data_IF_967097003066
#
_entry.id   IF_967097003066
#
_cell.length_a   1.000
_cell.length_b   1.000
_cell.length_c   1.000
_cell.angle_alpha   90.00
_cell.angle_beta   90.00
_cell.angle_gamma   90.00
#
_symmetry.space_group_name_H-M   'P 1'
#
loop_
_entity.id
_entity.type
_entity.pdbx_description
1 polymer ?
#
# COMPACT_ATOMS: atom_id res chain seq x y z
N UNK A 1 8.98 8.14 -3.50
CA UNK A 1 7.70 7.43 -4.52
C UNK A 1 7.19 9.30 -4.56
N UNK A 2 6.91 9.29 -6.54
CA UNK A 2 6.25 10.99 -6.56
C UNK A 2 4.90 10.22 -6.83
N UNK A 3 4.10 11.62 -6.74
CA UNK A 3 2.48 11.56 -7.40
C UNK A 3 2.86 11.79 -8.63
N UNK A 4 2.14 11.20 -9.53
CA UNK A 4 2.42 11.90 -11.04
C UNK A 4 0.89 12.14 -12.01
N UNK A 5 1.12 13.46 -11.97
CA UNK A 5 0.25 14.00 -12.48
C UNK A 5 0.41 14.53 -13.97
N UNK A 6 -0.65 14.11 -14.44
CA UNK A 6 -0.85 14.25 -16.23
C UNK A 6 -0.80 15.63 -16.93
N UNK A 7 -1.04 16.78 -15.95
CA UNK A 7 -1.46 18.03 -16.36
C UNK A 7 -1.48 19.12 -15.56
N UNK A 8 -2.07 20.11 -16.18
CA UNK A 8 -2.58 21.69 -15.19
C UNK A 8 -3.79 21.04 -14.68
N UNK A 9 -4.09 21.69 -13.04
CA UNK A 9 -5.59 21.63 -12.25
C UNK A 9 -6.90 21.50 -13.38
N UNK A 10 -7.13 20.62 -13.53
CA UNK A 10 -8.90 20.69 -14.47
C UNK A 10 -9.92 20.91 -13.61
N UNK A 11 -10.61 21.90 -14.21
CA UNK A 11 -12.05 22.54 -14.14
C UNK A 11 -13.06 21.64 -13.62
N UNK A 12 -13.64 21.83 -12.26
CA UNK A 12 -14.83 20.82 -11.85
C UNK A 12 -15.85 20.18 -12.97
N UNK A 13 -16.13 21.45 -13.67
CA UNK A 13 -17.66 21.25 -14.64
C UNK A 13 -16.85 20.19 -15.81
N UNK A 14 -15.80 20.17 -16.18
CA UNK A 14 -14.99 19.35 -17.34
C UNK A 14 -14.54 17.87 -16.40
N UNK A 15 -14.43 17.49 -15.33
CA UNK A 15 -14.24 16.52 -14.21
C UNK A 15 -15.50 16.46 -14.37
N UNK A 16 -16.57 16.55 -13.92
CA UNK A 16 -18.12 15.97 -13.73
C UNK A 16 -18.74 15.51 -15.54
N UNK A 17 -18.33 16.69 -16.56
CA UNK A 17 -18.79 16.12 -17.79
C UNK A 17 -18.22 14.85 -17.81
N UNK A 18 -16.95 14.42 -17.77
CA UNK A 18 -16.40 13.09 -17.93
C UNK A 18 -16.53 12.19 -17.09
N UNK A 19 -17.17 12.12 -15.85
CA UNK A 19 -18.09 10.82 -14.74
C UNK A 19 -19.05 11.31 -15.00
N UNK A 20 -20.20 11.84 -15.91
CA UNK A 20 -21.50 12.00 -16.00
C UNK A 20 -22.07 10.29 -15.83
N UNK A 21 -23.05 10.34 -15.03
CA UNK A 21 -23.77 9.26 -14.40
C UNK A 21 -23.10 7.96 -13.28
N UNK A 22 -21.16 8.62 -12.95
CA UNK A 22 -20.47 7.82 -11.89
C UNK A 22 -20.92 8.83 -10.70
N UNK A 23 -21.00 8.13 -9.81
CA UNK A 23 -20.92 8.69 -7.85
C UNK A 23 -19.54 8.26 -8.08
N UNK A 24 -18.68 9.14 -7.78
CA UNK A 24 -17.04 9.09 -7.39
C UNK A 24 -17.07 9.91 -5.83
N UNK A 25 -15.85 9.13 -5.25
CA UNK A 25 -15.66 9.67 -3.68
C UNK A 25 -15.48 11.53 -4.13
N UNK A 26 -15.73 12.28 -2.91
CA UNK A 26 -15.22 13.65 -3.58
C UNK A 26 -13.99 14.09 -3.64
N UNK A 27 -13.20 13.10 -2.70
CA UNK A 27 -11.62 13.59 -1.83
C UNK A 27 -10.60 12.69 -3.29
N UNK A 28 -11.49 12.07 -4.05
CA UNK A 28 -10.46 11.20 -5.00
C UNK A 28 -11.24 12.25 -6.94
N UNK A 29 -12.51 12.50 -6.77
CA UNK A 29 -12.57 14.08 -7.48
C UNK A 29 -11.42 15.23 -7.10
N UNK A 30 -10.90 15.15 -5.99
CA UNK A 30 -10.38 16.20 -6.25
C UNK A 30 -8.72 15.95 -6.72
N UNK A 31 -8.37 14.96 -6.82
CA UNK A 31 -6.52 14.67 -7.09
C UNK A 31 -7.18 14.90 -8.60
N UNK A 32 -8.11 15.19 -9.34
CA UNK A 32 -7.68 15.56 -10.80
C UNK A 32 -7.69 16.70 -10.62
N UNK A 33 -8.50 17.23 -9.98
CA UNK A 33 -8.81 19.13 -9.67
C UNK A 33 -6.55 19.22 -9.57
N UNK A 34 -6.09 18.66 -8.78
CA UNK A 34 -4.73 18.58 -8.33
C UNK A 34 -3.52 18.47 -9.27
N UNK A 35 -4.57 18.01 -10.40
CA UNK A 35 -2.95 17.76 -11.79
C UNK A 35 -3.45 16.54 -12.32
N UNK A 36 -4.97 15.73 -12.61
CA UNK A 36 -5.09 15.08 -13.23
C UNK A 36 -4.12 14.10 -12.87
N UNK A 37 -4.31 13.33 -11.93
CA UNK A 37 -3.53 12.30 -10.96
C UNK A 37 -3.67 10.52 -11.81
N UNK A 38 -2.52 11.01 -12.59
CA UNK A 38 -2.09 9.72 -13.35
C UNK A 38 -1.54 8.63 -12.94
N UNK A 39 -0.53 8.34 -11.38
CA UNK A 39 0.16 6.95 -10.70
C UNK A 39 0.38 7.77 -9.61
N UNK A 40 0.02 6.16 -8.11
CA UNK A 40 0.43 6.82 -7.51
C UNK A 40 1.21 5.70 -7.28
N UNK A 41 2.49 5.42 -7.15
CA UNK A 41 3.57 4.34 -7.12
C UNK A 41 2.89 3.48 -8.34
N UNK A 42 2.87 1.74 -8.08
CA UNK A 42 2.40 1.23 -9.34
C UNK A 42 1.27 1.54 -9.36
N UNK A 43 0.17 2.15 -9.48
CA UNK A 43 -0.81 1.98 -9.38
C UNK A 43 -1.40 2.91 -10.26
N UNK A 44 -1.65 2.60 -11.59
CA UNK A 44 -1.81 3.66 -12.76
C UNK A 44 -3.41 3.73 -12.92
N UNK A 45 -3.98 5.20 -12.54
CA UNK A 45 -5.35 5.56 -12.68
C UNK A 45 -5.62 5.86 -13.93
N UNK A 46 -6.61 6.24 -14.06
CA UNK A 46 -7.40 6.80 -15.88
C UNK A 46 -7.21 8.44 -15.78
N UNK A 47 -6.17 9.15 -15.91
CA UNK A 47 -6.55 10.44 -16.02
C UNK A 47 -7.96 10.92 -17.11
N UNK A 48 -8.20 12.01 -16.92
CA UNK A 48 -9.03 12.99 -17.94
C UNK A 48 -8.28 13.40 -19.01
N UNK A 49 -8.93 12.95 -20.30
CA UNK A 49 -7.78 13.75 -21.39
C UNK A 49 -7.10 14.49 -21.18
N UNK A 50 -5.71 14.40 -21.58
CA UNK A 50 -5.10 15.49 -22.13
C UNK A 50 -4.67 15.55 -23.13
N UNK A 51 -3.68 16.17 -23.43
CA UNK A 51 -2.48 16.61 -24.54
C UNK A 51 -1.14 15.49 -24.82
N UNK A 52 -1.16 14.98 -23.39
CA UNK A 52 0.44 14.15 -22.99
C UNK A 52 -0.33 12.95 -22.96
N UNK A 53 -1.41 12.54 -22.71
CA UNK A 53 -1.94 10.99 -22.52
C UNK A 53 -2.95 10.83 -22.96
N UNK A 54 -3.45 10.79 -24.04
CA UNK A 54 -4.38 10.50 -24.99
C UNK A 54 -5.03 8.83 -24.50
N UNK A 55 -4.23 7.93 -24.96
CA UNK A 55 -4.11 6.73 -24.86
C UNK A 55 -4.92 5.82 -23.59
N UNK A 56 -5.31 6.35 -22.20
CA UNK A 56 -6.04 5.77 -21.09
C UNK A 56 -6.68 6.88 -20.54
N UNK A 57 -7.53 7.52 -21.05
CA UNK A 57 -9.11 8.29 -20.55
C UNK A 57 -9.66 7.62 -19.43
N UNK A 58 -10.51 8.78 -19.18
CA UNK A 58 -11.46 8.35 -18.31
C UNK A 58 -12.76 7.91 -19.13
N UNK A 59 -12.52 7.99 -20.69
CA UNK A 59 -13.53 7.40 -21.17
C UNK A 59 -13.17 5.47 -21.50
N UNK A 60 -11.89 5.09 -21.16
CA UNK A 60 -11.37 3.69 -20.77
C UNK A 60 -12.30 3.55 -19.27
N UNK A 61 -12.06 4.49 -18.29
CA UNK A 61 -12.94 4.15 -17.02
C UNK A 61 -14.30 3.64 -17.61
N UNK A 62 -15.42 4.54 -18.40
CA UNK A 62 -16.67 4.03 -18.52
C UNK A 62 -16.40 2.62 -19.26
N UNK A 63 -15.67 2.58 -19.73
CA UNK A 63 -15.70 1.27 -20.93
C UNK A 63 -15.12 -0.19 -20.06
N UNK A 64 -14.22 0.00 -19.28
CA UNK A 64 -13.79 -0.74 -18.30
C UNK A 64 -14.80 -1.22 -17.36
N UNK A 65 -14.94 -0.70 -16.80
CA UNK A 65 -15.76 -0.42 -15.50
C UNK A 65 -17.49 -1.02 -16.25
N UNK A 66 -18.00 -0.59 -17.49
CA UNK A 66 -19.20 -1.55 -17.97
C UNK A 66 -19.03 -3.46 -18.83
N UNK A 67 -17.55 -3.57 -18.64
CA UNK A 67 -16.73 -4.90 -18.43
C UNK A 67 -16.29 -5.41 -17.59
N UNK A 68 -16.30 -4.62 -16.70
CA UNK A 68 -15.69 -5.38 -15.03
C UNK A 68 -16.86 -6.83 -14.61
N UNK A 69 -16.29 -7.55 -14.47
CA UNK A 69 -16.86 -8.75 -13.68
C UNK A 69 -17.73 -8.76 -12.45
N UNK A 70 -17.09 -7.43 -11.76
CA UNK A 70 -16.97 -6.93 -10.36
C UNK A 70 -17.83 -5.66 -10.76
N UNK A 71 -19.23 -6.51 -10.77
CA UNK A 71 -20.11 -5.10 -11.58
C UNK A 71 -20.33 -3.89 -9.92
N UNK A 72 -20.31 -4.45 -8.71
CA UNK A 72 -21.03 -3.40 -7.50
C UNK A 72 -19.86 -3.01 -7.38
N UNK A 73 -18.83 -2.89 -7.99
CA UNK A 73 -16.98 -1.91 -7.57
C UNK A 73 -16.70 -0.85 -8.78
N UNK A 74 -16.29 0.24 -8.79
CA UNK A 74 -15.71 1.10 -9.42
C UNK A 74 -14.36 0.82 -9.58
N UNK A 75 -13.66 0.18 -10.52
CA UNK A 75 -12.27 0.26 -10.92
C UNK A 75 -11.76 1.35 -11.19
N UNK A 76 -10.75 2.22 -10.20
CA UNK A 76 -10.30 3.36 -10.40
C UNK A 76 -8.74 3.00 -10.82
N UNK A 77 -8.18 2.27 -10.65
CA UNK A 77 -6.48 2.31 -11.06
C UNK A 77 -6.19 0.36 -11.27
N UNK A 78 -5.52 0.44 -11.65
CA UNK A 78 -4.42 -0.83 -12.15
C UNK A 78 -2.94 -0.70 -12.04
N UNK A 79 -1.87 -2.17 -11.41
CA UNK A 79 -1.09 -2.32 -11.70
C UNK A 79 -0.67 -2.56 -13.03
N UNK A 80 -1.11 -3.88 -13.88
CA UNK A 80 -0.40 -3.84 -14.96
C UNK A 80 -0.52 -5.22 -14.67
N UNK A 81 -0.33 -6.25 -13.86
CA UNK A 81 -0.36 -7.40 -13.38
C UNK A 81 -1.44 -7.82 -12.49
N UNK A 82 -2.51 -7.59 -13.39
CA UNK A 82 -4.09 -8.26 -13.68
C UNK A 82 -4.57 -7.87 -12.11
N UNK A 83 -4.31 -6.58 -10.82
CA UNK A 83 -4.62 -6.27 -9.88
C UNK A 83 -5.55 -5.19 -9.86
N UNK A 84 -6.48 -4.65 -9.56
CA UNK A 84 -7.41 -3.76 -9.96
C UNK A 84 -7.72 -3.30 -8.62
N UNK A 85 -8.19 -1.83 -8.58
CA UNK A 85 -8.27 -1.12 -7.71
C UNK A 85 -9.41 -0.08 -7.41
N UNK A 86 -10.53 -0.39 -6.12
CA UNK A 86 -11.38 0.45 -6.40
C UNK A 86 -11.77 0.90 -5.15
N UNK A 87 -13.58 1.36 -5.71
CA UNK A 87 -14.76 2.20 -4.28
C UNK A 87 -15.62 1.02 -5.04
N UNK A 88 -16.31 0.12 -4.07
CA UNK A 88 -18.23 -0.35 -4.25
C UNK A 88 -18.80 1.30 -4.19
N UNK A 89 -19.59 1.08 -4.79
CA UNK A 89 -21.07 1.78 -5.39
C UNK A 89 -22.24 1.97 -4.51
N UNK A 90 -22.00 3.14 -4.01
CA UNK A 90 -23.06 3.68 -3.05
C UNK A 90 -22.41 3.14 -1.54
N UNK A 91 -21.32 2.92 -1.23
CA UNK A 91 -20.83 2.62 0.03
C UNK A 91 -20.26 3.74 0.71
N UNK A 92 -20.90 4.14 1.65
CA UNK A 92 -20.41 5.47 2.74
C UNK A 92 -18.81 5.37 3.39
N UNK A 93 -17.89 6.75 3.60
CA UNK A 93 -16.85 6.69 3.72
C UNK A 93 -15.85 6.42 2.49
N UNK A 94 -16.06 5.49 1.57
CA UNK A 94 -15.59 5.69 0.27
C UNK A 94 -14.45 4.45 0.48
N UNK A 95 -14.24 3.61 1.11
CA UNK A 95 -13.05 2.59 1.54
C UNK A 95 -12.76 2.15 0.62
N UNK A 96 -11.38 1.86 -0.18
CA UNK A 96 -10.51 1.30 -1.18
C UNK A 96 -10.28 -0.21 -0.94
N UNK A 97 -10.83 -1.15 -1.78
CA UNK A 97 -10.50 -2.41 -2.09
C UNK A 97 -9.61 -2.74 -3.29
N UNK A 98 -8.84 -3.69 -2.95
CA UNK A 98 -8.17 -4.63 -4.30
C UNK A 98 -8.54 -6.14 -4.08
N UNK A 99 -8.47 -6.26 -5.53
CA UNK A 99 -8.75 -7.69 -6.17
C UNK A 99 -7.64 -8.04 -7.21
N UNK A 100 -7.40 -9.65 -7.46
CA UNK A 100 -6.70 -9.70 -9.14
C UNK A 100 -8.12 -9.64 -9.51
N UNK A 101 -8.23 -9.97 -11.01
CA UNK A 101 -9.02 -9.68 -12.24
C UNK A 101 -10.32 -11.24 -11.98
N UNK A 102 -9.51 -12.08 -11.45
CA UNK A 102 -10.38 -13.83 -11.24
C UNK A 102 -10.87 -13.50 -9.84
N UNK A 103 -10.45 -12.86 -8.59
CA UNK A 103 -10.81 -13.30 -7.76
C UNK A 103 -12.33 -12.58 -7.76
N UNK A 104 -13.24 -13.83 -6.42
CA UNK A 104 -14.47 -13.45 -5.89
C UNK A 104 -15.02 -12.30 -5.64
N UNK A 105 -14.22 -12.19 -4.90
CA UNK A 105 -14.24 -11.04 -3.76
C UNK A 105 -13.47 -10.20 -3.41
N UNK A 106 -13.62 -8.80 -3.85
CA UNK A 106 -12.21 -7.74 -3.44
C UNK A 106 -12.03 -7.62 -1.73
N UNK A 107 -10.63 -7.37 -1.45
CA UNK A 107 -9.98 -7.24 -0.42
C UNK A 107 -10.12 -5.59 0.21
N UNK A 108 -10.17 -5.29 1.27
CA UNK A 108 -10.17 -4.17 1.38
C UNK A 108 -8.71 -4.01 1.64
N UNK A 109 -8.09 -2.65 1.40
CA UNK A 109 -6.98 -2.17 1.68
C UNK A 109 -6.89 -1.16 1.80
N UNK A 110 -7.61 0.08 2.50
CA UNK A 110 -7.26 1.13 3.26
C UNK A 110 -9.18 1.90 3.27
N UNK A 111 -9.11 2.93 4.07
CA UNK A 111 -10.62 3.44 4.31
C UNK A 111 -10.54 4.61 2.91
N UNK A 112 -9.55 5.16 2.93
CA UNK A 112 -9.64 6.55 1.46
C UNK A 112 -8.42 6.87 0.70
N UNK A 113 -8.78 7.38 -0.20
CA UNK A 113 -7.75 7.83 -1.13
C UNK A 113 -6.78 8.44 -0.54
N UNK A 114 -6.71 9.33 0.81
CA UNK A 114 -5.78 10.05 1.46
C UNK A 114 -5.30 9.17 2.05
N UNK A 115 -5.22 7.89 2.57
CA UNK A 115 -4.81 7.36 3.61
C UNK A 115 -4.35 6.27 2.61
N UNK A 116 -4.70 5.79 1.36
CA UNK A 116 -4.02 5.01 0.50
C UNK A 116 -2.26 6.13 0.07
N UNK A 117 -2.84 7.26 -0.22
CA UNK A 117 -1.57 8.35 -0.66
C UNK A 117 -0.59 8.37 0.81
N UNK A 118 -0.89 8.13 2.00
CA UNK A 118 -0.17 8.51 3.10
C UNK A 118 0.47 7.21 3.36
N UNK A 119 -0.04 6.04 3.36
CA UNK A 119 1.02 4.82 3.38
C UNK A 119 1.70 4.67 2.18
N UNK A 120 1.38 4.65 1.07
CA UNK A 120 2.65 4.38 0.17
C UNK A 120 3.78 5.64 0.09
N UNK A 121 3.48 6.88 0.37
CA UNK A 121 4.17 7.74 0.40
C UNK A 121 5.60 7.27 1.92
N UNK A 122 4.96 6.94 2.93
CA UNK A 122 5.26 6.81 4.06
C UNK A 122 6.16 5.24 4.08
N UNK A 123 5.33 4.12 3.58
CA UNK A 123 5.87 3.20 3.10
C UNK A 123 7.44 2.87 1.93
N UNK A 124 7.13 3.53 1.44
CA UNK A 124 8.32 3.69 0.03
C UNK A 124 8.22 5.32 -0.86
N UNK A 125 9.32 5.96 0.30
CA UNK A 125 9.43 7.59 0.59
C UNK A 125 10.47 7.57 -0.80
N UNK A 126 10.36 8.93 -1.39
CA UNK A 126 11.73 8.82 -2.49
C UNK A 126 13.13 8.66 -1.72
N UNK A 127 14.01 8.57 -2.92
CA UNK A 127 15.48 7.80 -2.46
C UNK A 127 15.81 8.42 -1.29
N UNK A 128 15.91 9.20 -1.21
CA UNK A 128 16.98 10.59 -0.31
C UNK A 128 16.38 10.03 0.92
N UNK A 129 14.67 10.18 1.24
CA UNK A 129 13.72 9.67 2.31
C UNK A 129 14.11 8.50 3.11
N UNK A 130 14.25 7.24 1.46
CA UNK A 130 14.27 5.99 2.02
C UNK A 130 15.89 5.52 2.69
N UNK A 131 16.91 6.11 2.34
CA UNK A 131 18.30 6.06 2.61
C UNK A 131 18.35 6.66 4.04
N UNK A 132 17.96 8.02 4.35
CA UNK A 132 18.35 8.57 5.53
C UNK A 132 17.00 7.62 6.49
N UNK A 133 15.67 7.32 6.31
CA UNK A 133 15.26 6.40 7.22
C UNK A 133 15.99 4.76 7.38
N UNK A 134 16.28 4.22 6.47
CA UNK A 134 17.00 3.03 6.35
C UNK A 134 18.24 2.96 7.46
N UNK A 135 19.25 4.10 7.09
CA UNK A 135 20.18 4.36 8.08
C UNK A 135 19.90 4.39 9.39
N UNK A 136 18.65 5.33 10.31
CA UNK A 136 18.27 5.44 10.96
C UNK A 136 17.77 3.82 11.68
N UNK A 137 17.04 3.01 10.90
CA UNK A 137 16.61 2.02 10.94
C UNK A 137 18.26 1.03 11.44
N UNK A 138 18.84 0.88 10.42
CA UNK A 138 20.37 0.16 10.76
C UNK A 138 20.61 0.66 11.92
N UNK A 139 21.37 2.17 12.42
CA UNK A 139 21.81 2.28 13.24
C UNK A 139 20.94 2.03 14.83
N UNK A 140 19.27 1.72 14.79
CA UNK A 140 18.64 1.22 16.13
C UNK A 140 19.02 -0.23 16.36
N UNK A 141 19.23 -1.17 15.11
CA UNK A 141 19.38 -2.42 14.98
C UNK A 141 21.21 -2.56 15.83
N UNK A 142 22.00 -1.89 15.17
CA UNK A 142 23.27 -1.92 15.76
C UNK A 142 23.50 -1.73 17.11
N UNK A 143 22.72 -0.93 17.71
CA UNK A 143 22.69 -1.01 19.01
C UNK A 143 21.55 -2.05 20.14
N UNK A 144 21.19 -2.88 19.54
CA UNK A 144 20.60 -4.21 20.23
C UNK A 144 20.93 -5.40 20.02
N UNK A 145 21.21 -6.18 20.85
CA UNK A 145 21.26 -7.79 20.40
C UNK A 145 20.41 -8.73 20.53
N UNK A 146 19.11 -8.22 20.17
CA UNK A 146 17.95 -8.78 20.25
C UNK A 146 16.39 -7.87 19.40
N UNK A 147 16.20 -9.10 18.34
CA UNK A 147 15.25 -8.56 17.81
C UNK A 147 13.48 -9.29 18.34
N UNK A 148 12.66 -8.51 18.43
CA UNK A 148 11.44 -9.12 18.68
C UNK A 148 10.51 -8.85 17.97
N UNK A 149 9.73 -10.30 17.86
CA UNK A 149 8.85 -10.26 16.69
C UNK A 149 7.59 -10.85 17.00
N UNK A 150 5.98 -10.74 16.58
CA UNK A 150 4.77 -11.53 16.87
C UNK A 150 4.37 -12.83 16.26
N UNK A 151 5.12 -13.97 16.60
CA UNK A 151 4.78 -15.37 16.28
C UNK A 151 3.61 -15.75 15.48
N UNK A 152 3.74 -15.86 14.19
CA UNK A 152 2.37 -16.68 14.04
C UNK A 152 2.82 -17.94 13.74
N UNK A 153 1.54 -18.58 14.00
CA UNK A 153 1.93 -20.33 14.51
C UNK A 153 1.39 -21.18 12.75
N UNK A 154 0.97 -19.95 12.35
CA UNK A 154 0.11 -20.74 10.91
C UNK A 154 1.60 -20.44 9.75
N UNK A 155 1.92 -18.98 10.15
CA UNK A 155 3.24 -18.80 9.08
C UNK A 155 4.62 -19.30 9.66
N UNK A 156 4.54 -20.22 10.63
CA UNK A 156 6.14 -20.64 11.37
C UNK A 156 6.99 -19.18 11.55
N UNK A 157 6.46 -18.41 11.33
CA UNK A 157 7.18 -16.94 11.13
C UNK A 157 7.32 -15.47 11.78
N UNK A 158 6.21 -14.82 11.52
CA UNK A 158 5.80 -13.60 12.16
C UNK A 158 4.99 -13.14 11.62
N UNK A 159 3.90 -12.22 12.03
CA UNK A 159 2.79 -11.84 11.37
C UNK A 159 3.23 -10.99 9.82
N UNK A 160 2.65 -11.07 8.87
CA UNK A 160 2.87 -10.26 7.91
C UNK A 160 1.41 -9.29 7.82
N UNK A 161 1.90 -8.26 7.15
CA UNK A 161 0.79 -7.36 6.86
C UNK A 161 1.15 -6.97 5.44
N UNK A 162 0.35 -7.04 4.55
CA UNK A 162 0.21 -6.50 3.13
C UNK A 162 0.83 -5.20 2.57
N UNK A 163 1.98 -5.38 1.85
CA UNK A 163 2.32 -3.69 1.39
C UNK A 163 1.57 -3.29 0.01
N UNK A 164 0.94 -1.87 0.51
CA UNK A 164 0.30 -1.03 -0.47
C UNK A 164 0.96 -0.86 -1.27
N UNK A 165 2.15 -0.39 -1.63
CA UNK A 165 2.89 0.21 -2.16
C UNK A 165 3.57 -1.12 -3.45
N UNK A 166 4.09 -2.54 -3.08
CA UNK A 166 4.39 -3.61 -3.60
C UNK A 166 3.54 -4.65 -3.57
N UNK A 167 2.29 -4.36 -3.12
CA UNK A 167 1.39 -5.80 -3.79
C UNK A 167 1.24 -6.27 -4.54
N UNK A 168 1.20 -7.98 -4.52
CA UNK A 168 0.64 -8.71 -3.22
C UNK A 168 1.44 -8.91 -2.45
N UNK A 169 3.24 -8.35 -2.38
CA UNK A 169 3.87 -8.57 -1.25
C UNK A 169 3.83 -8.55 0.08
N UNK A 170 4.14 -9.12 1.06
CA UNK A 170 3.81 -8.95 2.50
C UNK A 170 5.11 -8.29 3.16
N UNK A 171 4.73 -8.31 4.47
CA UNK A 171 5.90 -7.41 5.24
C UNK A 171 5.97 -8.15 6.70
N UNK A 172 6.86 -8.48 6.68
CA UNK A 172 7.20 -9.35 7.97
C UNK A 172 7.51 -8.53 8.82
N UNK A 173 6.89 -8.31 10.21
CA UNK A 173 7.06 -7.08 10.96
C UNK A 173 7.91 -7.62 12.40
N UNK A 174 8.65 -6.88 12.54
CA UNK A 174 9.62 -6.77 13.45
C UNK A 174 9.91 -5.50 14.65
N UNK A 175 10.18 -5.74 15.72
CA UNK A 175 10.88 -4.25 16.49
C UNK A 175 11.94 -4.44 17.39
N UNK A 176 12.56 -3.25 17.25
CA UNK A 176 14.32 -3.28 18.51
C UNK A 176 13.60 -2.90 20.03
N UNK A 177 12.16 -2.79 20.23
CA UNK A 177 11.71 -2.54 21.39
C UNK A 177 10.68 -3.55 21.75
N UNK A 178 10.74 -4.27 22.70
CA UNK A 178 9.65 -5.84 23.42
C UNK A 178 8.47 -4.77 23.53
N UNK A 179 8.68 -3.74 24.13
CA UNK A 179 7.49 -2.99 24.78
C UNK A 179 6.42 -2.60 23.64
N UNK A 180 6.94 -2.31 22.51
CA UNK A 180 6.29 -1.96 21.55
C UNK A 180 5.83 -2.72 20.84
N UNK A 181 6.67 -4.31 20.34
CA UNK A 181 6.47 -5.38 20.18
C UNK A 181 5.05 -5.75 20.66
N UNK A 182 4.86 -5.82 21.92
CA UNK A 182 3.86 -6.67 22.94
C UNK A 182 2.41 -5.14 22.70
N UNK A 183 2.76 -3.88 22.62
CA UNK A 183 1.69 -3.12 22.66
C UNK A 183 0.82 -3.48 21.13
N UNK A 184 1.60 -3.73 20.01
CA UNK A 184 1.43 -4.52 18.66
C UNK A 184 0.10 -5.63 19.02
N UNK A 185 0.67 -6.38 19.34
CA UNK A 185 0.19 -7.85 19.24
C UNK A 185 -0.87 -7.54 20.44
N UNK A 186 -0.97 -6.91 21.75
CA UNK A 186 -2.33 -6.72 22.29
C UNK A 186 -3.15 -6.14 21.68
N UNK A 187 -2.92 -4.96 20.53
CA UNK A 187 -3.98 -4.38 20.05
C UNK A 187 -4.30 -5.40 18.49
N UNK A 188 -3.25 -5.81 17.63
CA UNK A 188 -3.85 -6.58 16.39
C UNK A 188 -3.91 -7.74 16.33
N UNK A 189 -2.99 -8.57 17.38
CA UNK A 189 -2.44 -10.08 17.12
C UNK A 189 -3.38 -10.34 18.88
N UNK A 190 -4.19 -10.46 19.34
CA UNK A 190 -4.26 -10.63 20.72
C UNK A 190 -4.38 -12.18 20.97
N UNK A 191 -4.63 -12.67 20.15
CA UNK A 191 -4.60 -14.27 20.32
C UNK A 191 -3.43 -14.97 20.08
N UNK A 192 -1.64 -14.04 19.49
CA UNK A 192 -0.74 -14.16 19.45
C UNK A 192 0.55 -14.16 20.43
N UNK A 193 1.65 -14.17 20.38
CA UNK A 193 2.68 -13.76 21.32
C UNK A 193 4.16 -13.37 20.51
N UNK A 194 4.81 -12.54 21.49
CA UNK A 194 5.82 -11.89 21.05
C UNK A 194 6.47 -12.89 21.14
N UNK A 195 7.92 -13.16 20.48
CA UNK A 195 8.78 -14.40 20.51
C UNK A 195 10.35 -12.69 20.43
N UNK A 196 11.40 -13.53 20.49
CA UNK A 196 12.84 -12.51 20.63
C UNK A 196 13.47 -13.70 19.83
N UNK A 197 14.58 -13.19 19.21
CA UNK A 197 15.59 -13.79 18.24
C UNK A 197 17.12 -13.05 18.04
N UNK A 198 17.66 -13.73 18.29
CA UNK A 198 19.40 -12.67 18.18
C UNK A 198 19.25 -11.94 17.34
N UNK A 199 19.34 -10.91 16.79
CA UNK A 199 19.65 -9.83 15.92
C UNK A 199 21.04 -10.63 14.95
N UNK A 200 21.83 -11.49 15.05
CA UNK A 200 22.59 -11.77 14.12
C UNK A 200 21.72 -13.35 13.29
N UNK A 201 20.82 -13.90 13.76
CA UNK A 201 19.84 -15.21 13.72
C UNK A 201 18.82 -14.29 12.80
N UNK A 202 18.29 -12.89 13.25
CA UNK A 202 17.00 -12.69 12.49
C UNK A 202 17.86 -12.11 10.99
N UNK A 203 18.92 -11.82 11.19
CA UNK A 203 19.58 -11.01 9.56
C UNK A 203 19.88 -12.72 9.20
N UNK A 204 20.01 -13.32 9.47
CA UNK A 204 20.72 -14.70 8.41
C UNK A 204 19.72 -15.42 8.05
N UNK A 205 18.34 -15.90 8.88
CA UNK A 205 17.50 -16.42 9.01
C UNK A 205 16.14 -15.75 8.41
N UNK A 206 15.73 -14.75 9.16
CA UNK A 206 14.52 -14.94 9.20
C UNK A 206 14.27 -13.64 7.64
N UNK A 207 15.49 -12.74 7.78
CA UNK A 207 15.69 -11.92 6.43
C UNK A 207 15.73 -13.00 5.09
N UNK A 208 16.52 -14.19 5.25
CA UNK A 208 16.99 -14.59 3.98
C UNK A 208 15.14 -15.13 3.56
N UNK A 209 14.66 -15.89 4.49
CA UNK A 209 13.13 -16.02 4.14
C UNK A 209 12.58 -15.19 3.09
N UNK A 210 12.66 -14.00 4.16
CA UNK A 210 11.67 -12.85 3.60
C UNK A 210 11.99 -12.68 1.86
N UNK A 211 13.11 -12.52 2.25
CA UNK A 211 13.77 -12.16 0.59
C UNK A 211 13.78 -13.15 -0.78
N UNK A 212 13.58 -14.56 -0.08
CA UNK A 212 13.44 -15.67 -1.09
C UNK A 212 11.70 -15.75 -1.22
N UNK A 213 10.78 -15.48 -0.60
CA UNK A 213 9.24 -14.87 -0.94
C UNK A 213 9.03 -13.84 -1.68
N UNK A 214 9.93 -13.23 -2.04
CA UNK A 214 10.35 -11.48 -2.41
C UNK A 214 9.33 -10.57 -1.77
N UNK A 215 9.48 -10.54 -0.45
CA UNK A 215 8.88 -10.03 0.75
C UNK A 215 9.71 -8.68 1.25
N UNK A 216 9.16 -8.18 2.21
CA UNK A 216 9.45 -7.00 2.70
C UNK A 216 9.49 -6.92 4.41
N UNK A 217 9.77 -6.25 5.15
CA UNK A 217 10.60 -6.04 6.64
C UNK A 217 9.99 -4.91 6.82
N UNK A 218 9.26 -4.72 8.08
CA UNK A 218 8.81 -3.59 8.70
C UNK A 218 9.84 -3.61 9.99
N UNK A 219 9.95 -2.61 10.09
CA UNK A 219 11.12 -2.42 12.04
C UNK A 219 9.97 -1.06 12.34
N UNK A 220 9.91 -1.68 13.85
CA UNK A 220 9.28 -0.85 14.93
C UNK A 220 7.89 0.01 14.32
N UNK A 221 7.14 -0.98 13.19
CA UNK A 221 6.12 -0.28 12.84
C UNK A 221 4.54 -0.34 14.53
N UNK A 222 4.17 1.08 14.29
CA UNK A 222 3.10 1.06 15.30
C UNK A 222 2.34 0.38 14.90
N UNK A 223 1.19 0.29 16.22
CA UNK A 223 -0.43 -0.61 15.46
C UNK A 223 -0.76 -0.19 14.77
N UNK A 224 -0.92 1.42 14.83
CA UNK A 224 -1.73 2.53 14.12
C UNK A 224 -1.59 2.83 12.60
N UNK A 225 0.08 3.21 12.65
CA UNK A 225 0.76 3.36 11.16
C UNK A 225 1.65 2.55 10.92
N UNK A 226 2.08 2.80 9.42
CA UNK A 226 2.67 2.36 8.59
C UNK A 226 4.40 2.80 8.77
N UNK A 227 5.22 2.01 8.64
CA UNK A 227 6.47 2.43 8.42
C UNK A 227 7.37 2.20 7.22
N UNK A 228 8.72 1.93 7.08
CA UNK A 228 9.04 2.13 5.94
C UNK A 228 9.49 0.42 5.64
N UNK A 229 9.09 -0.26 4.54
CA UNK A 229 9.23 -0.99 3.54
C UNK A 229 10.67 -1.42 3.32
N UNK A 230 11.37 -2.59 3.96
CA UNK A 230 12.75 -2.65 3.64
C UNK A 230 12.95 -3.70 2.84
N UNK A 231 14.13 -3.81 1.72
CA UNK A 231 14.27 -4.72 1.31
C UNK A 231 15.28 -5.93 2.52
N UNK A 232 15.35 -7.56 2.29
CA UNK A 232 15.64 -7.48 3.02
C UNK A 232 17.22 -7.88 2.97
N UNK A 233 18.08 -7.49 1.75
CA UNK A 233 19.20 -6.99 1.60
C UNK A 233 19.69 -5.71 2.18
N UNK A 234 18.94 -4.86 2.20
CA UNK A 234 19.12 -3.66 3.06
C UNK A 234 19.52 -4.00 4.45
N UNK A 235 19.00 -4.85 5.32
CA UNK A 235 19.82 -4.92 6.57
C UNK A 235 20.63 -5.82 6.42
N UNK A 236 21.24 -6.07 5.25
CA UNK A 236 22.90 -7.18 5.93
C UNK A 236 24.16 -6.29 5.54
#
# INVERSE_FOLDING_TARGET
MTLHYASKNLDSALISQYFEGIQLPADYVKLFQEGNLFSIGKWRFYPIRDKDNFKKTALHFKAMNARSEQQDYWVIATDRDAYNLGYKKGEQDSPIYVWHETDLEPEYFCQNIQQMIHIIQSSAPPVDGYEQQLQAIKMKLKAVDEVHYIFDPDNDLTVFVQSLANYPAGIGLYWTDKTLAEAVCREKFDDLSVRTIKKNMFIRIHADMIEVEEDFIGIDWPATEYGLEIFPEDLK
#
